data_IF_698730857152
#
_entry.id   IF_698730857152
#
_cell.length_a   1.000
_cell.length_b   1.000
_cell.length_c   1.000
_cell.angle_alpha   90.00
_cell.angle_beta   90.00
_cell.angle_gamma   90.00
#
_symmetry.space_group_name_H-M   'P 1'
#
loop_
_entity.id
_entity.type
_entity.pdbx_description
1 polymer ?
#
# COMPACT_ATOMS: atom_id res chain seq x y z
N UNK A 1 -7.47 19.20 -13.03
CA UNK A 1 -8.66 18.58 -13.11
C UNK A 1 -9.51 19.35 -12.31
N UNK A 2 -10.75 19.44 -13.34
CA UNK A 2 -11.89 20.33 -12.27
C UNK A 2 -13.08 18.80 -11.74
N UNK A 3 -13.76 18.79 -10.91
CA UNK A 3 -14.39 17.79 -10.37
C UNK A 3 -14.99 17.05 -11.43
N UNK A 4 -15.81 17.06 -12.18
CA UNK A 4 -16.41 16.13 -13.54
C UNK A 4 -14.82 15.56 -13.95
N UNK A 5 -13.99 16.37 -14.36
CA UNK A 5 -13.09 15.63 -14.94
C UNK A 5 -12.51 14.57 -14.48
N UNK A 6 -12.70 14.42 -12.71
CA UNK A 6 -12.32 13.64 -11.74
C UNK A 6 -13.38 12.31 -11.59
N UNK A 7 -14.29 13.18 -11.78
CA UNK A 7 -15.95 11.94 -11.77
C UNK A 7 -15.57 11.02 -12.95
N UNK A 8 -15.20 11.67 -14.40
CA UNK A 8 -15.12 10.61 -15.09
C UNK A 8 -14.26 9.92 -15.48
N UNK A 9 -13.06 10.24 -14.70
CA UNK A 9 -11.66 9.52 -14.63
C UNK A 9 -12.43 8.10 -13.58
N UNK A 10 -13.21 8.38 -12.41
CA UNK A 10 -13.17 7.02 -12.30
C UNK A 10 -14.25 5.86 -12.88
N UNK A 11 -14.93 6.44 -13.39
CA UNK A 11 -15.81 5.78 -14.82
C UNK A 11 -14.90 5.25 -15.46
N UNK A 12 -13.84 5.90 -15.58
CA UNK A 12 -13.13 4.81 -16.77
C UNK A 12 -12.17 4.01 -16.45
N UNK A 13 -11.70 3.86 -15.22
CA UNK A 13 -10.97 2.64 -14.19
C UNK A 13 -11.23 1.43 -14.28
N UNK A 14 -10.57 0.50 -14.85
CA UNK A 14 -10.73 -0.97 -15.01
C UNK A 14 -11.34 -1.41 -13.48
N UNK A 15 -12.17 -2.47 -13.96
CA UNK A 15 -12.28 -3.40 -12.61
C UNK A 15 -11.78 -4.20 -11.84
N UNK A 16 -12.05 -4.10 -10.53
CA UNK A 16 -10.67 -4.70 -9.97
C UNK A 16 -10.78 -6.24 -10.56
N UNK A 17 -9.38 -6.74 -10.86
CA UNK A 17 -9.64 -7.94 -11.23
C UNK A 17 -10.16 -9.54 -10.44
N UNK A 18 -10.82 -10.10 -11.46
CA UNK A 18 -11.74 -11.17 -10.78
C UNK A 18 -10.69 -12.36 -9.81
N UNK A 19 -9.42 -12.34 -10.38
CA UNK A 19 -8.99 -14.11 -10.44
C UNK A 19 -7.98 -13.55 -8.59
N UNK A 20 -8.06 -12.63 -8.04
CA UNK A 20 -7.79 -12.64 -6.78
C UNK A 20 -9.04 -12.69 -5.64
N UNK A 21 -10.00 -12.91 -6.23
CA UNK A 21 -11.29 -13.15 -5.76
C UNK A 21 -11.82 -14.64 -5.39
N UNK A 22 -11.41 -15.50 -6.68
CA UNK A 22 -11.52 -17.21 -6.36
C UNK A 22 -10.88 -17.84 -5.17
N UNK A 23 -9.39 -17.09 -5.01
CA UNK A 23 -8.42 -17.78 -4.06
C UNK A 23 -8.94 -17.67 -2.60
N UNK A 24 -9.86 -16.47 -2.41
CA UNK A 24 -10.65 -15.77 -0.99
C UNK A 24 -11.90 -16.22 -0.50
N UNK A 25 -12.86 -16.67 -1.39
CA UNK A 25 -14.38 -17.11 -1.98
C UNK A 25 -13.86 -18.29 -0.61
N UNK A 26 -13.02 -19.08 -1.23
CA UNK A 26 -12.44 -20.72 -0.41
C UNK A 26 -12.35 -20.33 1.20
N UNK A 27 -12.03 -19.39 1.65
CA UNK A 27 -11.33 -19.01 2.81
C UNK A 27 -12.57 -18.71 3.96
N UNK A 28 -13.08 -19.51 4.51
CA UNK A 28 -14.03 -19.19 5.69
C UNK A 28 -13.42 -18.00 6.27
N UNK A 29 -14.73 -17.12 6.57
CA UNK A 29 -14.75 -15.67 6.93
C UNK A 29 -14.01 -15.73 8.64
N UNK A 30 -13.02 -15.31 8.45
CA UNK A 30 -12.69 -14.66 9.53
C UNK A 30 -13.52 -13.58 10.52
N UNK A 31 -13.49 -13.60 10.95
CA UNK A 31 -14.27 -12.20 11.80
C UNK A 31 -13.17 -11.26 11.74
N UNK A 32 -13.78 -10.20 10.93
CA UNK A 32 -12.75 -8.78 11.35
C UNK A 32 -12.66 -8.72 12.71
N UNK A 33 -11.69 -8.02 13.12
CA UNK A 33 -11.54 -7.80 14.70
C UNK A 33 -12.15 -6.27 14.36
N UNK A 34 -12.82 -5.65 15.72
CA UNK A 34 -13.51 -4.52 15.56
C UNK A 34 -12.87 -3.62 15.14
N UNK A 35 -13.18 -2.33 15.10
CA UNK A 35 -12.55 -1.43 14.74
C UNK A 35 -12.11 -0.54 16.00
N UNK A 36 -10.87 -0.37 16.19
CA UNK A 36 -10.09 0.39 17.00
C UNK A 36 -10.09 1.86 17.30
N UNK A 37 -10.74 2.59 17.65
CA UNK A 37 -10.49 4.23 17.38
C UNK A 37 -9.36 4.65 18.00
N UNK A 38 -9.10 3.85 19.36
CA UNK A 38 -7.97 4.28 20.30
C UNK A 38 -6.75 3.57 20.06
N UNK A 39 -6.69 2.66 19.06
CA UNK A 39 -5.34 1.91 18.65
C UNK A 39 -5.14 1.80 17.00
N UNK A 40 -3.74 1.85 16.91
CA UNK A 40 -3.24 2.15 15.14
C UNK A 40 -4.35 0.26 14.86
N UNK A 41 -4.50 0.89 13.59
CA UNK A 41 -5.43 0.00 12.27
C UNK A 41 -4.22 -0.66 11.58
N UNK A 42 -4.28 -1.67 11.13
CA UNK A 42 -3.19 -2.21 10.09
C UNK A 42 -4.55 -3.05 8.53
N UNK A 43 -4.13 -2.92 7.65
CA UNK A 43 -4.92 -3.48 7.15
C UNK A 43 -3.64 -4.24 5.47
N UNK A 44 -4.38 -5.23 4.78
CA UNK A 44 -3.61 -6.13 4.28
C UNK A 44 -4.06 -5.85 2.87
N UNK A 45 -3.52 -5.37 1.60
CA UNK A 45 -4.49 -5.41 0.20
C UNK A 45 -3.36 -6.32 -0.21
N UNK A 46 -3.92 -6.74 -2.08
CA UNK A 46 -2.31 -7.31 -2.82
C UNK A 46 -1.59 -6.29 -2.98
N UNK A 47 -0.16 -6.81 -2.79
CA UNK A 47 1.43 -6.25 -2.32
C UNK A 47 0.79 -4.38 -1.87
N UNK A 48 0.54 -4.77 -0.90
CA UNK A 48 0.28 -3.29 0.09
C UNK A 48 -0.44 -3.52 1.47
N UNK A 49 0.61 -2.85 2.65
CA UNK A 49 0.34 -2.66 4.02
C UNK A 49 0.31 -1.38 4.32
N UNK A 50 -1.18 -1.24 5.01
CA UNK A 50 -1.33 -0.17 5.56
C UNK A 50 -1.66 0.34 6.73
N UNK A 51 -1.25 1.41 7.12
CA UNK A 51 -1.18 1.36 8.37
C UNK A 51 -1.50 3.05 9.01
N UNK A 52 -3.03 2.67 10.10
CA UNK A 52 -3.36 4.10 10.54
C UNK A 52 -3.13 3.96 11.72
N UNK A 53 -2.65 5.12 11.88
CA UNK A 53 -2.59 6.35 13.53
C UNK A 53 -3.84 5.86 14.07
N UNK A 54 -3.98 6.16 15.37
CA UNK A 54 -5.48 6.57 16.32
C UNK A 54 -6.13 7.58 15.37
N UNK A 55 -7.24 7.37 15.75
CA UNK A 55 -8.07 9.06 15.24
C UNK A 55 -8.91 8.73 13.89
N UNK A 56 -8.23 7.76 13.03
CA UNK A 56 -9.04 7.61 11.71
C UNK A 56 -10.58 7.10 11.87
N UNK A 57 -11.51 7.46 11.29
CA UNK A 57 -12.84 6.88 11.00
C UNK A 57 -12.93 5.69 10.05
N UNK A 58 -13.74 4.31 10.22
CA UNK A 58 -13.35 3.07 9.16
C UNK A 58 -13.61 3.58 7.96
N UNK A 59 -14.40 4.51 7.71
CA UNK A 59 -15.56 5.10 6.73
C UNK A 59 -14.01 5.85 5.90
N UNK A 60 -12.93 6.49 6.72
CA UNK A 60 -11.61 6.97 6.04
C UNK A 60 -10.95 6.31 5.49
N UNK A 61 -10.82 4.96 6.60
CA UNK A 61 -9.63 3.99 6.58
C UNK A 61 -10.34 2.62 5.21
N UNK A 62 -11.63 3.04 4.98
CA UNK A 62 -11.99 2.47 3.53
C UNK A 62 -11.97 2.97 2.91
N UNK A 63 -11.95 4.84 2.33
CA UNK A 63 -11.63 5.32 1.45
C UNK A 63 -10.25 4.83 0.97
N UNK A 64 -9.45 5.23 2.15
CA UNK A 64 -8.06 5.06 1.70
C UNK A 64 -7.64 4.35 0.54
N UNK A 65 -8.10 2.95 1.68
CA UNK A 65 -7.78 1.44 1.36
C UNK A 65 -7.92 1.23 -0.37
N UNK A 66 -9.71 2.02 -0.62
CA UNK A 66 -10.37 2.12 -2.01
C UNK A 66 -9.39 2.69 -2.92
N UNK A 67 -9.12 3.76 -2.48
CA UNK A 67 -8.23 4.66 -3.86
C UNK A 67 -6.98 4.38 -3.84
N UNK A 68 -6.14 3.22 -2.75
CA UNK A 68 -4.84 2.60 -3.28
C UNK A 68 -5.21 1.74 -4.36
N UNK A 69 -6.02 0.34 -3.66
CA UNK A 69 -6.22 -0.80 -4.58
C UNK A 69 -6.58 -0.55 -5.76
N UNK A 70 -7.65 0.35 -6.24
CA UNK A 70 -8.05 0.48 -7.67
C UNK A 70 -6.81 1.64 -8.58
N UNK A 71 -6.32 2.35 -7.70
CA UNK A 71 -4.88 3.20 -8.55
C UNK A 71 -3.45 1.86 -9.04
N UNK A 72 -3.90 0.98 -7.96
CA UNK A 72 -2.75 -0.24 -7.85
C UNK A 72 -2.83 -1.10 -8.86
N UNK A 73 -4.28 -1.51 -9.22
CA UNK A 73 -5.05 -2.55 -9.80
C UNK A 73 -4.75 -1.84 -11.71
N UNK A 74 -5.15 -0.48 -11.99
CA UNK A 74 -5.06 0.33 -13.29
C UNK A 74 -3.54 0.30 -13.31
N UNK A 75 -2.81 0.58 -12.32
CA UNK A 75 -1.27 0.67 -12.85
C UNK A 75 -0.62 -0.94 -13.31
N UNK A 76 -1.21 -1.81 -12.78
CA UNK A 76 -1.30 -2.96 -13.34
C UNK A 76 -1.51 -3.51 -14.33
N UNK A 77 -2.45 -3.27 -15.05
CA UNK A 77 -3.32 -3.45 -16.31
C UNK A 77 -2.26 -2.79 -17.29
N UNK A 78 -2.06 -1.09 -16.56
CA UNK A 78 -1.40 -0.25 -18.05
C UNK A 78 -0.41 -0.45 -17.77
N UNK A 79 0.31 -1.17 -17.06
CA UNK A 79 2.13 -1.38 -17.47
C UNK A 79 2.38 -3.07 -16.66
N UNK A 80 2.09 -4.01 -17.09
CA UNK A 80 2.50 -5.35 -16.62
C UNK A 80 3.69 -5.39 -16.74
N UNK A 81 5.00 -5.21 -17.39
CA UNK A 81 5.87 -5.77 -17.59
C UNK A 81 6.81 -5.00 -16.31
N UNK A 82 7.34 -6.01 -15.88
CA UNK A 82 8.01 -5.26 -14.39
C UNK A 82 9.29 -4.32 -14.84
N UNK A 83 9.73 -4.45 -15.81
CA UNK A 83 10.52 -3.55 -15.94
C UNK A 83 10.07 -2.15 -16.25
N UNK A 84 8.89 -2.10 -16.25
CA UNK A 84 8.29 -0.71 -16.44
C UNK A 84 7.81 -0.13 -14.93
N UNK A 85 8.77 -0.58 -14.03
CA UNK A 85 8.23 -0.01 -12.53
C UNK A 85 8.18 1.51 -12.59
N UNK A 86 9.03 2.15 -12.92
CA UNK A 86 8.91 4.15 -12.84
C UNK A 86 7.68 4.30 -13.74
N UNK A 87 7.33 3.67 -14.66
CA UNK A 87 6.15 4.16 -15.40
C UNK A 87 5.17 3.62 -14.78
N UNK A 88 4.88 2.91 -14.09
CA UNK A 88 3.92 1.98 -13.13
C UNK A 88 4.03 2.69 -12.04
N UNK A 89 4.65 3.31 -11.31
CA UNK A 89 4.55 4.40 -10.09
C UNK A 89 3.86 5.41 -10.39
N UNK A 90 4.55 6.15 -11.45
CA UNK A 90 4.16 7.66 -11.97
C UNK A 90 2.34 7.38 -12.25
N UNK A 91 1.86 6.38 -12.78
CA UNK A 91 1.14 6.13 -12.90
C UNK A 91 -0.29 5.89 -12.14
N UNK A 92 0.43 5.22 -10.83
CA UNK A 92 -0.39 4.99 -9.86
C UNK A 92 -0.39 6.43 -9.01
N UNK A 93 0.66 7.08 -8.63
CA UNK A 93 0.71 7.89 -8.09
C UNK A 93 -0.08 9.33 -8.91
N UNK A 94 0.11 9.35 -10.10
CA UNK A 94 -0.69 10.24 -11.30
C UNK A 94 -2.10 10.15 -10.37
N UNK A 95 -2.80 9.06 -10.20
CA UNK A 95 -3.83 8.05 -10.28
C UNK A 95 -5.01 8.69 -9.13
N UNK A 96 -3.61 8.33 -7.82
CA UNK A 96 -4.34 9.14 -6.45
C UNK A 96 -4.40 10.32 -6.45
N UNK A 97 -3.66 11.17 -7.50
CA UNK A 97 -3.56 12.75 -7.30
C UNK A 97 -4.81 13.10 -8.15
N UNK A 98 -5.24 12.31 -8.93
CA UNK A 98 -6.54 12.12 -9.56
C UNK A 98 -7.72 11.85 -8.95
N UNK A 99 -7.29 11.59 -7.66
CA UNK A 99 -8.50 10.89 -6.70
C UNK A 99 -8.28 11.73 -5.26
N UNK A 100 -7.77 13.43 -5.77
CA UNK A 100 -7.53 14.29 -4.48
C UNK A 100 -6.40 14.27 -3.92
N UNK A 101 -5.28 13.17 -3.85
CA UNK A 101 -4.30 13.66 -3.03
C UNK A 101 -3.40 14.43 -3.97
N UNK A 102 -2.49 15.28 -2.87
CA UNK A 102 -1.71 16.38 -3.02
C UNK A 102 -0.28 15.65 -2.57
N UNK A 103 0.73 15.72 -3.48
CA UNK A 103 2.42 15.09 -3.15
C UNK A 103 2.75 16.29 -3.01
N UNK A 104 3.51 16.36 -1.51
CA UNK A 104 4.08 17.31 -0.94
C UNK A 104 6.10 16.79 -1.27
N UNK A 105 6.02 15.51 -0.96
CA UNK A 105 7.56 15.61 -1.51
C UNK A 105 7.44 13.96 -1.94
N UNK A 106 8.39 14.15 -2.84
CA UNK A 106 8.35 12.87 -4.04
C UNK A 106 10.14 12.78 -4.04
N UNK A 107 10.16 10.86 -4.01
CA UNK A 107 11.51 10.76 -4.13
C UNK A 107 11.24 9.12 -5.17
N UNK A 108 11.90 9.30 -6.29
CA UNK A 108 11.60 8.06 -7.23
C UNK A 108 13.48 7.70 -7.47
N UNK A 109 14.23 6.92 -6.83
CA UNK A 109 15.44 6.52 -7.02
C UNK A 109 15.67 4.77 -7.44
N UNK A 110 16.93 4.87 -7.61
CA UNK A 110 17.75 3.58 -7.12
C UNK A 110 18.56 3.59 -6.21
N UNK A 111 18.14 2.62 -5.17
CA UNK A 111 18.54 2.56 -3.51
C UNK A 111 19.24 1.77 -3.93
N UNK A 112 20.82 1.83 -3.30
CA UNK A 112 21.96 0.67 -3.20
C UNK A 112 21.74 0.45 -1.86
N UNK A 113 21.34 -0.52 -0.87
CA UNK A 113 20.96 -1.05 -0.02
C UNK A 113 22.97 -2.10 0.69
N UNK A 114 23.31 -1.32 1.20
CA UNK A 114 24.57 -2.24 2.01
C UNK A 114 24.26 -3.16 3.28
N UNK A 115 24.70 -4.28 2.81
CA UNK A 115 24.26 -5.10 4.12
C UNK A 115 24.34 -6.67 3.21
N UNK A 116 24.91 -7.86 4.02
CA UNK A 116 24.05 -9.09 3.54
C UNK A 116 23.53 -9.56 4.87
N UNK A 117 22.20 -10.31 4.13
CA UNK A 117 21.19 -10.62 5.19
C UNK A 117 20.06 -10.01 5.93
N UNK A 118 19.90 -8.15 4.93
CA UNK A 118 18.78 -7.38 5.16
C UNK A 118 17.77 -7.57 5.55
N UNK A 119 16.68 -7.96 5.86
CA UNK A 119 15.63 -8.53 5.36
C UNK A 119 14.55 -7.50 4.92
N UNK A 120 13.57 -8.08 4.32
CA UNK A 120 12.74 -6.73 3.73
C UNK A 120 11.99 -5.57 4.52
N UNK A 121 11.92 -6.02 5.95
CA UNK A 121 11.31 -4.83 6.88
C UNK A 121 12.19 -4.03 6.97
N UNK A 122 13.62 -4.39 7.31
CA UNK A 122 14.78 -3.11 7.06
C UNK A 122 15.07 -2.54 6.23
N UNK A 123 14.48 -3.41 4.68
CA UNK A 123 14.92 -2.21 3.76
C UNK A 123 13.61 -0.96 3.58
N UNK A 124 12.35 -1.48 3.95
CA UNK A 124 11.28 -0.65 3.99
C UNK A 124 11.34 0.53 5.18
N UNK A 125 11.99 -0.21 5.96
CA UNK A 125 12.34 0.74 7.66
C UNK A 125 12.98 1.85 7.20
N UNK A 126 14.48 1.42 6.39
CA UNK A 126 15.54 2.62 6.31
C UNK A 126 14.35 3.49 5.22
N UNK A 127 13.88 3.22 4.48
CA UNK A 127 12.86 4.04 3.41
C UNK A 127 11.97 5.02 3.97
N UNK A 128 11.57 4.65 4.68
CA UNK A 128 10.51 5.28 5.50
C UNK A 128 11.20 6.20 6.36
N UNK A 129 12.11 5.87 6.90
CA UNK A 129 12.79 7.13 8.00
C UNK A 129 12.91 7.68 7.29
N UNK A 130 13.99 7.99 5.70
CA UNK A 130 14.44 9.00 5.36
C UNK A 130 13.18 10.19 4.86
N UNK A 131 12.00 10.18 5.23
CA UNK A 131 11.17 10.60 4.51
C UNK A 131 10.55 11.19 5.95
N UNK A 132 10.28 10.90 6.85
CA UNK A 132 9.02 10.70 7.79
C UNK A 132 9.64 12.23 9.39
N UNK A 133 10.47 12.45 9.13
CA UNK A 133 11.70 13.14 10.37
C UNK A 133 10.81 12.64 11.76
N UNK A 134 10.42 13.62 12.53
CA UNK A 134 10.31 13.73 13.69
C UNK A 134 9.27 11.64 14.42
N UNK A 135 8.68 11.74 13.35
CA UNK A 135 7.52 10.53 13.50
C UNK A 135 7.83 9.24 13.18
N UNK A 136 9.02 9.32 12.41
CA UNK A 136 9.86 7.57 12.43
C UNK A 136 9.95 6.64 13.21
N UNK A 137 10.83 6.65 14.12
CA UNK A 137 10.40 5.90 15.59
C UNK A 137 9.01 4.99 15.30
N UNK A 138 8.12 5.53 15.72
CA UNK A 138 6.97 5.22 15.69
C UNK A 138 5.91 4.55 14.75
N UNK A 139 6.26 5.32 13.11
CA UNK A 139 6.04 4.79 12.29
C UNK A 139 6.36 3.29 11.75
N UNK A 140 7.69 3.55 12.08
CA UNK A 140 8.56 2.27 11.55
C UNK A 140 8.53 0.94 12.79
N UNK A 141 8.09 1.15 13.51
CA UNK A 141 7.72 0.19 14.86
C UNK A 141 6.48 -0.17 14.16
N UNK A 142 5.44 0.06 14.20
CA UNK A 142 3.92 -0.32 13.45
C UNK A 142 4.61 -1.08 12.03
N UNK A 143 5.05 -0.57 11.29
CA UNK A 143 5.50 -1.28 10.00
C UNK A 143 6.17 -2.54 9.97
N UNK A 144 6.96 -2.56 11.25
CA UNK A 144 7.59 -4.24 11.80
C UNK A 144 6.69 -4.89 12.43
N UNK A 145 5.50 -3.95 13.05
CA UNK A 145 4.14 -5.10 13.55
C UNK A 145 3.92 -5.46 12.48
N UNK A 146 3.17 -4.80 11.66
CA UNK A 146 2.40 -5.26 10.87
C UNK A 146 2.80 -6.30 9.54
N UNK A 147 4.38 -6.31 8.98
CA UNK A 147 5.44 -7.16 8.70
C UNK A 147 4.85 -8.94 9.47
N UNK A 148 5.44 -8.52 10.41
CA UNK A 148 5.25 -9.88 11.27
C UNK A 148 4.13 -10.18 11.61
N UNK A 149 3.03 -9.61 12.12
CA UNK A 149 1.87 -10.14 11.86
C UNK A 149 1.48 -10.94 10.02
N UNK A 150 1.93 -10.74 8.91
CA UNK A 150 1.67 -10.79 7.89
C UNK A 150 2.42 -12.12 7.81
N UNK A 151 3.54 -12.02 8.28
CA UNK A 151 4.88 -13.49 8.18
C UNK A 151 3.64 -14.51 9.22
N UNK A 152 2.86 -14.33 10.52
CA UNK A 152 2.72 -15.40 11.03
C UNK A 152 1.44 -15.70 10.49
N UNK A 153 0.68 -15.47 9.01
CA UNK A 153 -0.56 -15.99 8.71
C UNK A 153 -0.54 -16.22 7.30
N UNK A 154 -0.71 -17.31 6.81
CA UNK A 154 -0.70 -17.95 5.56
C UNK A 154 -1.51 -16.97 4.94
N UNK A 155 -2.82 -16.72 5.15
CA UNK A 155 -3.88 -16.39 4.60
C UNK A 155 -3.39 -14.88 3.62
N UNK A 156 -2.88 -14.09 5.03
CA UNK A 156 -2.42 -13.02 4.70
C UNK A 156 -1.32 -13.18 3.76
N UNK A 157 -0.41 -13.53 3.66
CA UNK A 157 0.81 -13.99 3.13
C UNK A 157 0.43 -14.44 1.55
N UNK A 158 -0.61 -15.59 1.40
CA UNK A 158 -0.99 -15.23 0.14
C UNK A 158 -1.85 -14.49 -0.57
N UNK A 159 -2.76 -13.17 0.11
CA UNK A 159 -3.38 -11.90 -0.03
C UNK A 159 -1.75 -10.93 -0.80
N UNK A 160 -1.37 -10.66 0.75
CA UNK A 160 -0.09 -9.80 0.22
C UNK A 160 0.68 -10.26 -1.06
N UNK A 161 0.86 -11.64 -1.32
CA UNK A 161 1.54 -11.83 -2.54
C UNK A 161 0.83 -12.06 -3.43
N UNK A 162 -0.45 -12.27 -3.98
CA UNK A 162 -1.75 -12.43 -4.68
C UNK A 162 -0.94 -11.88 -6.02
N UNK A 163 -0.44 -10.83 -6.22
CA UNK A 163 -0.37 -10.31 -7.62
C UNK A 163 1.17 -11.01 -7.99
N UNK A 164 2.23 -11.14 -7.10
CA UNK A 164 3.67 -11.70 -7.61
C UNK A 164 3.18 -12.82 -8.90
N UNK A 165 4.46 -12.30 -9.42
CA UNK A 165 4.54 -12.72 -10.88
C UNK A 165 5.47 -13.45 -10.53
N UNK A 166 5.69 -15.19 -10.60
CA UNK A 166 6.93 -15.82 -10.56
C UNK A 166 8.34 -15.70 -11.49
N UNK A 167 9.16 -15.64 -10.40
CA UNK A 167 10.78 -15.07 -11.24
C UNK A 167 10.95 -14.15 -11.84
N UNK A 168 10.29 -13.06 -11.09
CA UNK A 168 10.64 -11.41 -12.02
C UNK A 168 10.16 -10.76 -10.88
N UNK A 169 10.78 -9.30 -10.79
CA UNK A 169 10.63 -8.18 -9.83
C UNK A 169 9.51 -8.26 -9.40
N UNK A 170 9.32 -8.22 -7.91
CA UNK A 170 8.12 -8.07 -6.83
C UNK A 170 8.65 -6.63 -6.67
N UNK A 171 7.19 -6.11 -6.99
CA UNK A 171 6.81 -4.53 -6.23
C UNK A 171 5.71 -4.68 -4.52
N UNK A 172 5.82 -4.21 -3.36
CA UNK A 172 5.56 -3.77 -2.36
C UNK A 172 5.51 -2.40 -1.82
N UNK A 173 4.24 -1.89 -1.12
CA UNK A 173 4.15 -0.66 -0.78
C UNK A 173 4.00 -1.14 0.82
N UNK A 174 4.46 0.19 1.76
CA UNK A 174 4.06 -0.13 2.87
C UNK A 174 3.77 1.85 3.36
N UNK A 175 2.94 1.86 3.94
CA UNK A 175 1.93 3.18 3.89
C UNK A 175 1.72 3.70 4.91
N UNK A 176 2.65 3.85 6.10
CA UNK A 176 1.39 4.40 7.33
C UNK A 176 0.86 5.77 6.99
N UNK A 177 -0.03 5.89 7.42
CA UNK A 177 -0.85 7.06 7.59
C UNK A 177 -1.12 7.91 8.96
N UNK A 178 -1.63 8.94 8.98
CA UNK A 178 -1.91 9.91 10.19
C UNK A 178 -2.83 10.80 10.12
N UNK A 179 -3.13 11.38 11.04
CA UNK A 179 -3.75 12.72 10.86
C UNK A 179 -3.06 14.08 11.26
N UNK A 180 -3.16 15.00 10.45
CA UNK A 180 -2.57 16.09 11.15
C UNK A 180 -3.49 16.80 12.54
N UNK A 181 -3.19 17.78 12.84
CA UNK A 181 -3.83 18.68 13.76
C UNK A 181 -5.02 19.33 13.14
N UNK A 182 -5.61 18.86 12.14
CA UNK A 182 -6.24 19.77 10.84
C UNK A 182 -7.27 18.96 10.66
N UNK A 183 -7.45 17.54 11.09
CA UNK A 183 -7.90 16.16 10.34
C UNK A 183 -7.59 15.44 9.57
N UNK A 184 -6.70 16.08 8.59
CA UNK A 184 -6.42 16.11 7.41
C UNK A 184 -5.62 14.82 7.16
N UNK A 185 -6.08 13.63 6.29
CA UNK A 185 -4.89 12.35 6.40
C UNK A 185 -3.89 12.80 5.66
N UNK A 186 -2.69 12.03 5.98
CA UNK A 186 -1.59 11.92 5.41
C UNK A 186 -0.70 10.49 5.72
N UNK A 187 -0.18 10.24 4.37
CA UNK A 187 0.72 9.16 4.28
C UNK A 187 1.79 9.17 3.73
N UNK A 188 2.72 8.11 3.95
CA UNK A 188 3.83 7.98 3.27
C UNK A 188 3.65 7.14 2.48
N UNK A 189 3.79 6.91 0.91
CA UNK A 189 3.96 5.83 -0.10
C UNK A 189 5.08 5.54 -0.21
N UNK A 190 5.39 4.31 0.03
CA UNK A 190 6.70 3.96 0.13
C UNK A 190 6.92 2.06 -0.80
N UNK A 191 6.46 2.57 -2.64
CA UNK A 191 7.13 1.52 -3.11
C UNK A 191 8.35 1.02 -3.35
N UNK A 192 8.63 -0.51 -2.71
CA UNK A 192 10.00 -0.97 -3.16
C UNK A 192 9.92 -2.19 -4.17
N UNK A 193 10.73 -1.83 -5.26
CA UNK A 193 11.00 -3.13 -6.13
C UNK A 193 12.21 -3.68 -6.00
N UNK A 194 11.93 -4.88 -6.09
CA UNK A 194 13.06 -5.75 -5.87
C UNK A 194 13.45 -6.92 -6.68
N UNK A 195 14.62 -6.61 -7.59
CA UNK A 195 14.90 -7.13 -8.69
C UNK A 195 15.46 -8.46 -8.50
N UNK A 196 14.14 -9.99 -8.31
CA UNK A 196 14.74 -11.16 -7.89
C UNK A 196 15.04 -12.23 -9.16
N UNK A 197 16.71 -11.77 -8.99
CA UNK A 197 16.98 -12.92 -9.74
C UNK A 197 17.29 -14.17 -8.83
N UNK A 198 17.00 -14.07 -7.78
CA UNK A 198 16.74 -15.43 -6.92
C UNK A 198 15.44 -15.98 -6.54
N UNK A 199 15.34 -17.34 -7.21
CA UNK A 199 14.32 -17.79 -6.95
C UNK A 199 13.69 -17.74 -5.19
N UNK A 200 13.53 -16.56 -4.66
CA UNK A 200 12.53 -16.88 -3.40
C UNK A 200 11.23 -16.93 -3.74
N UNK A 201 10.54 -18.43 -3.05
CA UNK A 201 9.07 -18.44 -2.74
C UNK A 201 8.02 -17.33 -2.35
N UNK A 202 8.80 -16.41 -1.34
CA UNK A 202 8.44 -15.56 -1.10
C UNK A 202 8.60 -13.97 -0.45
N UNK A 203 8.46 -13.04 -1.19
CA UNK A 203 9.22 -11.58 -1.14
C UNK A 203 9.32 -11.51 0.11
N UNK A 204 8.54 -11.78 1.30
CA UNK A 204 8.36 -11.63 2.59
C UNK A 204 9.15 -11.95 3.76
N UNK A 205 10.00 -12.97 3.19
CA UNK A 205 11.10 -13.93 3.55
C UNK A 205 12.46 -13.60 2.83
N UNK A 206 12.33 -12.58 2.10
CA UNK A 206 13.54 -12.08 1.35
C UNK A 206 15.27 -11.20 2.14
N UNK A 207 16.12 -11.75 1.75
CA UNK A 207 17.14 -11.34 2.38
C UNK A 207 18.40 -11.18 1.22
N UNK A 208 19.05 -9.73 1.30
CA UNK A 208 19.73 -9.20 0.82
C UNK A 208 21.08 -10.69 0.71
N UNK A 209 21.49 -10.84 -0.33
CA UNK A 209 22.67 -12.29 -0.24
C UNK A 209 23.74 -11.54 -0.58
N UNK A 210 23.66 -10.51 -1.29
CA UNK A 210 24.96 -9.72 -1.86
C UNK A 210 25.34 -8.62 -0.70
N UNK A 211 26.75 -7.99 -0.66
CA UNK A 211 27.11 -7.35 0.32
C UNK A 211 26.53 -5.49 -0.46
N UNK A 212 25.97 -5.12 -1.68
CA UNK A 212 25.48 -4.32 -2.01
C UNK A 212 24.59 -4.84 -2.95
N UNK A 213 22.95 -4.39 -2.69
CA UNK A 213 22.06 -4.85 -3.39
C UNK A 213 21.33 -3.45 -3.65
N UNK A 214 20.77 -3.25 -5.40
CA UNK A 214 20.51 -2.31 -6.05
C UNK A 214 18.76 -2.46 -5.72
N UNK A 215 17.80 -1.53 -5.06
CA UNK A 215 16.60 -1.63 -5.40
C UNK A 215 15.91 -0.32 -5.80
N UNK A 216 14.70 -0.28 -7.00
CA UNK A 216 14.27 0.62 -6.71
C UNK A 216 13.29 0.99 -5.93
N UNK A 217 13.39 2.23 -5.58
CA UNK A 217 12.14 3.09 -4.36
C UNK A 217 11.50 4.19 -5.11
N UNK A 218 10.54 3.88 -5.15
CA UNK A 218 9.23 5.19 -4.70
C UNK A 218 8.41 5.64 -3.46
N UNK A 219 9.56 6.61 -3.12
CA UNK A 219 8.89 6.98 -1.76
C UNK A 219 8.51 8.46 -1.86
N UNK A 220 7.04 8.82 -1.14
CA UNK A 220 6.57 10.24 -1.16
C UNK A 220 5.81 10.49 0.24
N UNK A 221 5.67 11.58 0.46
CA UNK A 221 4.84 12.32 1.53
C UNK A 221 3.39 12.74 0.51
N UNK A 222 1.97 12.32 0.72
CA UNK A 222 0.56 12.45 0.09
C UNK A 222 0.06 12.87 1.41
N UNK A 223 -0.79 13.75 1.42
CA UNK A 223 -2.22 14.03 2.13
C UNK A 223 -3.60 14.23 1.35
N UNK A 224 -4.50 13.87 1.68
CA UNK A 224 -5.35 13.66 1.30
C UNK A 224 -6.70 15.14 0.88
N UNK A 225 -6.54 15.90 -0.08
CA UNK A 225 -7.79 16.81 -0.15
C UNK A 225 -9.14 16.71 0.52
N UNK A 226 -9.75 17.04 1.41
CA UNK A 226 -10.69 16.29 2.28
C UNK A 226 -11.53 16.93 0.81
N UNK A 227 -11.98 18.76 0.44
CA UNK A 227 -13.06 18.97 -0.06
C UNK A 227 -12.75 17.93 -1.38
N UNK A 228 -11.89 17.86 -2.15
CA UNK A 228 -11.98 17.35 -3.47
C UNK A 228 -12.21 15.86 -3.32
N UNK A 229 -11.85 15.16 -2.23
CA UNK A 229 -12.03 13.79 -2.03
C UNK A 229 -13.87 13.76 -1.73
N UNK A 230 -14.42 14.57 -0.50
CA UNK A 230 -15.87 14.90 -0.63
C UNK A 230 -16.71 14.70 -1.72
N UNK A 231 -16.22 15.40 -2.85
CA UNK A 231 -17.31 15.23 -4.00
C UNK A 231 -16.71 14.00 -4.68
N UNK A 232 -16.04 13.30 -4.71
CA UNK A 232 -15.67 11.69 -5.41
C UNK A 232 -16.34 10.99 -4.43
N UNK A 233 -16.30 10.87 -3.24
CA UNK A 233 -16.35 9.42 -2.50
C UNK A 233 -17.67 8.66 -2.82
N UNK A 234 -18.58 9.27 -2.91
CA UNK A 234 -19.87 8.65 -3.69
C UNK A 234 -19.69 7.67 -4.84
N UNK A 235 -18.62 8.66 -5.75
CA UNK A 235 -19.15 7.79 -7.11
C UNK A 235 -18.00 6.66 -6.69
N UNK A 236 -16.63 6.60 -6.09
CA UNK A 236 -15.56 5.74 -6.33
C UNK A 236 -16.36 4.28 -5.51
N UNK A 237 -17.11 4.99 -4.17
CA UNK A 237 -17.43 3.61 -3.75
C UNK A 237 -18.66 2.89 -3.85
N UNK A 238 -19.25 3.82 -4.81
CA UNK A 238 -20.50 3.38 -5.94
C UNK A 238 -19.78 2.02 -6.86
N UNK A 239 -18.83 2.83 -7.79
CA UNK A 239 -18.11 1.46 -8.55
C UNK A 239 -17.47 0.34 -8.08
N UNK A 240 -17.03 0.54 -7.06
CA UNK A 240 -15.88 -0.22 -6.73
C UNK A 240 -15.34 -0.70 -5.28
N UNK A 241 -16.44 -0.17 -4.20
CA UNK A 241 -16.56 -0.90 -2.93
C UNK A 241 -16.71 -2.21 -2.71
N UNK A 242 -17.74 -2.52 -3.27
CA UNK A 242 -18.36 -4.09 -3.15
C UNK A 242 -16.96 -5.27 -3.59
N UNK A 243 -16.57 -5.10 -4.77
CA UNK A 243 -15.26 -5.45 -5.34
C UNK A 243 -14.18 -5.13 -4.69
N UNK A 244 -14.04 -4.28 -3.49
CA UNK A 244 -12.50 -3.78 -2.99
C UNK A 244 -12.69 -5.02 -1.66
N UNK A 245 -14.17 -5.08 -1.02
CA UNK A 245 -14.26 -5.48 0.42
C UNK A 245 -13.88 -7.50 -0.28
N UNK A 246 -13.38 -8.35 -0.85
CA UNK A 246 -12.89 -8.63 -0.72
C UNK A 246 -11.47 -9.63 -0.57
N UNK A 247 -10.88 -8.56 -1.18
CA UNK A 247 -9.43 -7.81 -1.37
C UNK A 247 -8.78 -6.70 0.17
N UNK A 248 -9.62 -6.47 0.68
CA UNK A 248 -9.03 -6.18 1.69
C UNK A 248 -8.90 -6.68 3.16
N UNK A 249 -8.29 -6.99 4.42
CA UNK A 249 -7.90 -7.82 5.12
C UNK A 249 -7.49 -7.29 6.68
N UNK A 250 -7.90 -6.79 7.37
CA UNK A 250 -7.54 -6.17 8.52
C UNK A 250 -6.54 -7.00 9.87
N UNK A 251 -5.65 -6.52 9.81
CA UNK A 251 -4.24 -7.23 10.26
C UNK A 251 -4.70 -7.32 11.85
N UNK A 252 -4.10 -8.21 12.62
CA UNK A 252 -4.85 -8.43 14.28
C UNK A 252 -4.01 -7.20 15.15
N UNK A 253 -4.91 -6.97 16.04
CA UNK A 253 -4.30 -5.77 16.84
C UNK A 253 -3.01 -4.75 17.08
N UNK A 254 -2.31 -4.27 16.50
CA UNK A 254 -0.96 -3.24 16.43
C UNK A 254 -1.07 -3.07 18.02
N UNK A 255 0.18 -3.01 18.61
CA UNK A 255 0.21 -2.50 19.83
C UNK A 255 0.45 -0.87 19.87
N UNK A 256 0.20 -0.07 20.26
CA UNK A 256 0.79 1.18 20.54
C UNK A 256 2.56 1.38 21.03
N UNK A 257 2.93 2.11 20.24
CA UNK A 257 4.70 2.41 20.99
C UNK A 257 4.64 3.56 21.44
#
# INVERSE_FOLDING_TARGET
>A
MNIEQRLEFINTLPPLKPEAIRSFLSLNETPTPPHDNNGPNGFVTPDSVNIFLPGFSESLISDINLCKLDMQNSADIEYPDTTQQFEWYKHYTKGLSDLGWTIQAKNLQDVTIKGINLTMDQVAIDVIKGLVGNNANLLTNLAKQAITAIQGDEKLITLFESNKKLGKQSKFDIAPAWLDSNGQANMVLNTIALDNQESTTSFLFWKTTKQSTTIKSGAMHIYLDNAIFDALRGELREVFLNEAKSKIRKLPKLKPV
#
